data_IF_005870341265
#
_entry.id   IF_005870341265
#
_cell.length_a   1.000
_cell.length_b   1.000
_cell.length_c   1.000
_cell.angle_alpha   90.00
_cell.angle_beta   90.00
_cell.angle_gamma   90.00
#
_symmetry.space_group_name_H-M   'P 1'
#
loop_
_entity.id
_entity.type
_entity.pdbx_description
1 polymer ?
#
# COMPACT_ATOMS: atom_id res chain seq x y z
N UNK A 1 -13.70 14.92 -21.35
CA UNK A 1 -12.23 15.72 -22.21
C UNK A 1 -11.44 14.66 -22.57
N UNK A 2 -11.54 14.04 -23.87
CA UNK A 2 -10.75 13.32 -24.25
C UNK A 2 -9.87 13.57 -25.23
N UNK A 3 -8.90 12.87 -25.81
CA UNK A 3 -7.89 13.02 -26.34
C UNK A 3 -6.96 11.43 -26.54
N UNK A 4 -6.75 11.30 -27.71
CA UNK A 4 -6.61 9.56 -28.36
C UNK A 4 -5.20 10.36 -29.10
N UNK A 5 -3.93 9.31 -29.19
CA UNK A 5 -3.46 9.23 -29.89
C UNK A 5 -2.99 8.62 -30.58
N UNK A 6 -2.44 8.39 -31.78
CA UNK A 6 -2.30 7.15 -32.97
C UNK A 6 -0.83 7.02 -33.11
N UNK A 7 -0.81 5.79 -32.91
CA UNK A 7 0.39 5.00 -33.33
C UNK A 7 1.61 5.08 -31.95
N UNK A 8 1.50 3.07 -31.94
CA UNK A 8 2.14 2.41 -31.96
C UNK A 8 2.41 1.00 -32.02
N UNK A 9 3.38 0.53 -32.80
CA UNK A 9 3.16 -0.53 -33.24
C UNK A 9 3.31 -1.99 -32.77
N UNK A 10 2.41 -2.55 -32.95
CA UNK A 10 1.94 -3.73 -32.21
C UNK A 10 3.67 -4.48 -32.37
N UNK A 11 4.47 -4.58 -31.45
CA UNK A 11 5.65 -5.59 -30.81
C UNK A 11 6.37 -5.12 -29.86
N UNK A 12 5.86 -5.12 -28.73
CA UNK A 12 5.94 -5.28 -26.89
C UNK A 12 5.11 -6.15 -25.78
N UNK A 13 4.96 -7.48 -26.70
CA UNK A 13 4.58 -7.94 -25.41
C UNK A 13 5.38 -8.21 -24.21
N UNK A 14 5.26 -7.16 -23.16
CA UNK A 14 5.17 -7.51 -21.21
C UNK A 14 5.73 -5.93 -21.07
N UNK A 15 5.58 -4.96 -21.07
CA UNK A 15 4.92 -3.58 -20.57
C UNK A 15 3.79 -3.61 -19.95
N UNK A 16 3.27 -4.36 -18.87
CA UNK A 16 2.44 -4.58 -18.07
C UNK A 16 2.52 -3.03 -17.46
N UNK A 17 1.50 -2.04 -18.09
CA UNK A 17 0.87 -0.82 -17.82
C UNK A 17 0.88 -0.99 -16.12
N UNK A 18 1.66 -0.42 -15.33
CA UNK A 18 1.87 0.08 -13.85
C UNK A 18 1.00 0.61 -14.22
N UNK A 19 -0.43 0.48 -13.49
CA UNK A 19 -1.39 1.36 -13.05
C UNK A 19 -0.97 1.90 -11.84
N UNK A 20 -0.79 3.39 -11.47
CA UNK A 20 -0.14 4.10 -10.55
C UNK A 20 -1.07 3.77 -9.79
N UNK A 21 -1.25 3.69 -7.98
CA UNK A 21 -2.03 3.30 -7.31
C UNK A 21 -1.75 4.50 -6.61
N UNK A 22 -3.06 5.03 -5.80
CA UNK A 22 -3.39 5.97 -4.71
C UNK A 22 -3.63 5.20 -3.73
N UNK A 23 -3.32 4.86 -2.63
CA UNK A 23 -3.04 4.10 -1.36
C UNK A 23 -3.53 5.46 -0.32
N UNK A 24 -4.57 5.12 0.29
CA UNK A 24 -4.94 6.09 1.47
C UNK A 24 -4.53 5.91 3.04
N UNK A 25 -4.23 6.32 4.35
CA UNK A 25 -3.82 6.30 5.60
C UNK A 25 -4.48 6.93 6.23
N UNK A 26 -4.21 6.84 7.29
CA UNK A 26 -4.75 7.60 8.64
C UNK A 26 -3.45 8.41 8.79
N UNK A 27 -3.82 9.94 9.87
CA UNK A 27 -2.86 11.19 9.71
C UNK A 27 -1.89 10.52 10.89
N UNK A 28 -2.07 9.54 11.58
CA UNK A 28 -1.03 8.52 12.42
C UNK A 28 -0.08 8.23 11.90
N UNK A 29 -0.69 7.26 10.44
CA UNK A 29 0.49 6.74 9.95
C UNK A 29 1.27 7.83 8.66
N UNK A 30 0.83 8.81 8.38
CA UNK A 30 1.22 10.32 7.51
C UNK A 30 2.16 10.72 8.35
N UNK A 31 1.96 10.89 10.26
CA UNK A 31 3.20 11.16 11.09
C UNK A 31 4.28 10.63 11.97
N UNK A 32 3.90 9.07 11.86
CA UNK A 32 4.92 8.27 11.56
C UNK A 32 6.14 7.48 10.09
N UNK A 33 5.33 8.35 9.29
CA UNK A 33 6.05 8.00 7.66
C UNK A 33 7.07 9.26 7.69
N UNK A 34 6.35 10.46 7.88
CA UNK A 34 7.46 11.77 7.97
C UNK A 34 8.59 11.61 9.17
N UNK A 35 8.50 11.06 10.35
CA UNK A 35 9.26 11.14 11.34
C UNK A 35 10.05 10.09 11.29
N UNK A 36 9.92 8.96 10.02
CA UNK A 36 10.83 8.29 9.87
C UNK A 36 11.76 8.91 8.48
N UNK A 37 10.68 9.39 7.22
CA UNK A 37 11.71 10.31 6.44
C UNK A 37 12.78 11.51 6.89
N UNK A 38 12.05 12.02 8.20
CA UNK A 38 13.08 13.18 8.88
C UNK A 38 14.29 12.56 9.42
N UNK A 39 14.55 11.28 9.87
CA UNK A 39 15.65 10.85 10.32
C UNK A 39 16.43 10.07 9.01
N UNK A 40 16.11 10.46 8.23
CA UNK A 40 16.83 9.82 6.57
C UNK A 40 18.01 11.34 5.97
N UNK A 41 18.99 10.68 6.11
CA UNK A 41 19.72 11.50 5.71
C UNK A 41 20.55 11.33 4.15
N UNK A 42 20.39 10.14 3.57
CA UNK A 42 20.21 9.65 2.06
C UNK A 42 19.43 10.37 1.17
N UNK A 43 20.24 10.12 -0.19
CA UNK A 43 19.23 10.40 -1.43
C UNK A 43 18.81 9.38 -2.66
N UNK A 44 18.51 8.45 -1.51
CA UNK A 44 18.06 7.11 -2.40
C UNK A 44 16.45 7.52 -2.73
N UNK A 45 16.02 7.25 -3.71
CA UNK A 45 15.29 7.87 -4.51
C UNK A 45 13.38 6.65 -3.98
N UNK A 46 13.67 5.71 -3.01
CA UNK A 46 12.94 4.69 -2.28
C UNK A 46 12.48 5.17 -1.26
N UNK A 47 11.18 5.02 -1.01
CA UNK A 47 10.23 5.43 0.27
C UNK A 47 10.80 4.41 1.35
N UNK A 48 11.30 3.16 1.41
CA UNK A 48 11.79 2.24 2.26
C UNK A 48 13.20 2.08 1.83
N UNK A 49 14.08 1.92 2.59
CA UNK A 49 15.63 1.46 2.32
C UNK A 49 16.32 0.28 3.27
N UNK A 50 16.75 -0.13 2.95
CA UNK A 50 17.69 -1.38 3.76
C UNK A 50 18.24 -0.69 4.85
N UNK A 51 19.12 -1.61 5.60
CA UNK A 51 19.37 -1.48 6.58
C UNK A 51 20.93 -0.23 6.90
N UNK A 52 21.72 -0.79 5.22
CA UNK A 52 22.75 -0.17 5.03
C UNK A 52 22.39 1.03 3.78
N UNK A 53 21.29 1.56 4.04
CA UNK A 53 20.82 2.65 3.15
C UNK A 53 21.44 2.73 2.13
N UNK A 54 22.06 1.65 1.27
CA UNK A 54 22.37 1.72 -0.19
C UNK A 54 21.66 1.14 -0.91
N UNK A 55 20.00 0.79 -1.05
CA UNK A 55 18.64 0.51 -1.88
C UNK A 55 17.66 0.19 -1.35
N UNK A 56 16.92 -0.26 -2.29
CA UNK A 56 15.46 -0.45 -1.67
C UNK A 56 15.33 -1.76 -0.33
N UNK A 57 14.67 -1.23 0.50
CA UNK A 57 13.93 -2.57 1.32
C UNK A 57 13.21 -3.95 0.49
N UNK A 58 14.21 -5.30 1.22
CA UNK A 58 13.66 -6.50 0.13
C UNK A 58 12.45 -6.88 1.18
N UNK A 59 11.58 -7.29 -0.16
CA UNK A 59 10.36 -8.18 1.16
C UNK A 59 11.05 -9.43 2.39
N UNK A 60 12.01 -9.73 1.81
CA UNK A 60 12.61 -10.71 2.74
C UNK A 60 12.98 -10.45 4.37
N UNK A 61 13.05 -8.62 4.18
CA UNK A 61 13.38 -8.19 5.27
C UNK A 61 12.65 -7.95 6.28
N UNK A 62 11.48 -7.50 5.40
CA UNK A 62 10.10 -7.31 6.28
C UNK A 62 9.80 -8.48 6.84
N UNK A 63 9.60 -9.54 5.96
CA UNK A 63 9.36 -10.94 6.54
C UNK A 63 10.18 -11.26 7.90
N UNK A 64 11.37 -11.34 7.95
CA UNK A 64 12.03 -11.59 8.85
C UNK A 64 11.74 -10.77 10.29
N UNK A 65 11.74 -9.59 9.79
CA UNK A 65 10.79 -8.52 11.06
C UNK A 65 9.40 -8.95 11.46
N UNK A 66 8.90 -9.20 10.66
CA UNK A 66 7.33 -9.91 11.25
C UNK A 66 7.88 -11.59 11.99
N UNK A 67 9.01 -12.10 11.78
CA UNK A 67 9.25 -13.47 12.09
C UNK A 67 9.35 -12.80 13.74
N UNK A 68 10.28 -11.97 14.06
CA UNK A 68 10.81 -11.78 15.42
C UNK A 68 9.43 -11.18 16.19
N UNK A 69 8.78 -10.22 15.65
CA UNK A 69 7.50 -9.73 16.18
C UNK A 69 6.73 -11.08 16.85
N UNK A 70 6.22 -11.96 15.80
CA UNK A 70 5.92 -13.47 16.26
C UNK A 70 6.56 -14.14 17.44
N UNK A 71 7.79 -14.41 17.42
CA UNK A 71 8.55 -14.54 18.32
C UNK A 71 8.29 -13.93 19.84
N UNK A 72 8.35 -12.83 19.94
CA UNK A 72 8.32 -11.50 20.81
C UNK A 72 6.85 -11.97 21.34
N UNK A 73 6.15 -11.53 20.71
CA UNK A 73 4.45 -11.73 20.96
C UNK A 73 3.63 -13.21 21.64
N UNK A 74 4.23 -14.72 20.95
CA UNK A 74 4.01 -15.31 20.91
C UNK A 74 2.49 -15.68 20.28
N UNK A 75 2.44 -15.09 19.32
CA UNK A 75 1.42 -14.62 18.12
C UNK A 75 1.95 -15.09 16.52
N UNK A 76 1.77 -15.78 16.16
CA UNK A 76 1.56 -15.65 14.40
C UNK A 76 1.38 -14.16 13.77
N UNK A 77 2.02 -13.43 13.40
CA UNK A 77 1.80 -12.76 12.58
C UNK A 77 2.58 -11.95 11.38
N UNK A 78 1.86 -11.67 10.49
CA UNK A 78 2.55 -11.67 9.00
C UNK A 78 2.34 -10.43 8.24
N UNK A 79 2.58 -10.15 7.04
CA UNK A 79 1.92 -9.50 6.38
C UNK A 79 0.56 -9.31 5.49
N UNK A 80 0.39 -10.78 5.69
CA UNK A 80 -1.02 -11.12 4.90
C UNK A 80 -1.84 -11.16 6.36
N UNK A 81 -1.80 -11.53 7.42
CA UNK A 81 -2.21 -11.23 8.58
C UNK A 81 -2.59 -9.78 9.02
N UNK A 82 -1.54 -9.21 8.56
CA UNK A 82 -2.00 -7.46 9.03
C UNK A 82 -3.21 -7.18 8.08
N UNK A 83 -2.84 -7.50 7.04
CA UNK A 83 -3.66 -7.06 5.82
C UNK A 83 -5.43 -7.40 5.99
N UNK A 84 -5.61 -8.32 6.58
CA UNK A 84 -6.70 -9.37 6.88
C UNK A 84 -7.44 -8.76 8.68
N UNK A 85 -6.38 -8.43 9.49
CA UNK A 85 -6.86 -7.93 10.43
C UNK A 85 -7.25 -6.09 9.88
N UNK A 86 -6.48 -5.51 9.25
CA UNK A 86 -6.88 -4.40 8.47
C UNK A 86 -8.65 -4.14 7.96
N UNK A 87 -8.56 -5.04 7.26
CA UNK A 87 -9.90 -5.20 6.80
C UNK A 87 -10.94 -5.76 7.23
N UNK A 88 -10.50 -6.75 8.55
CA UNK A 88 -11.66 -7.36 9.45
C UNK A 88 -11.78 -5.65 9.99
N UNK A 89 -11.05 -4.50 10.50
CA UNK A 89 -11.48 -3.70 11.53
C UNK A 89 -11.86 -2.75 10.66
N UNK A 90 -11.97 -1.92 9.24
CA UNK A 90 -12.46 -1.33 8.34
C UNK A 90 -14.12 -1.85 8.46
N UNK A 91 -14.48 -3.17 8.34
CA UNK A 91 -15.84 -3.60 8.65
C UNK A 91 -16.45 -3.35 9.67
N UNK A 92 -15.35 -4.11 10.45
CA UNK A 92 -16.24 -3.57 12.40
C UNK A 92 -16.46 -1.70 12.42
N UNK A 93 -15.87 -1.32 11.92
CA UNK A 93 -15.77 0.29 11.97
C UNK A 93 -17.42 0.43 10.77
N UNK A 94 -18.08 -0.34 10.17
CA UNK A 94 -19.29 -0.03 9.52
C UNK A 94 -18.74 0.65 7.95
N UNK A 95 -17.65 0.21 7.37
CA UNK A 95 -17.44 0.64 6.63
C UNK A 95 -17.87 -0.77 5.25
N UNK A 96 -18.42 -0.05 4.10
CA UNK A 96 -19.04 -0.66 3.38
C UNK A 96 -18.05 -1.69 2.58
N UNK A 97 -18.73 -3.14 2.44
CA UNK A 97 -17.01 -4.10 1.79
C UNK A 97 -16.72 -3.51 0.36
N UNK A 98 -17.64 -2.87 -0.24
CA UNK A 98 -17.14 -2.46 -1.59
C UNK A 98 -16.09 -1.50 -1.33
N UNK A 99 -16.22 -0.71 -0.47
CA UNK A 99 -15.01 0.32 0.01
C UNK A 99 -13.73 -0.28 0.71
N UNK A 100 -13.68 -1.35 1.60
CA UNK A 100 -12.33 -1.80 1.95
C UNK A 100 -11.57 -3.00 0.41
N UNK A 101 -12.84 -3.49 -0.03
CA UNK A 101 -12.09 -4.03 -1.41
C UNK A 101 -11.50 -3.43 -2.65
N UNK A 102 -11.82 -2.18 -2.40
CA UNK A 102 -11.10 -0.65 -2.85
C UNK A 102 -9.56 -0.12 -2.53
N UNK A 103 -10.00 -0.06 -1.09
CA UNK A 103 -8.99 -0.23 -0.17
C UNK A 103 -7.58 -1.13 -0.31
N UNK A 104 -8.32 -2.32 -0.18
CA UNK A 104 -7.18 -3.61 -0.34
C UNK A 104 -6.95 -4.01 -1.51
N UNK A 105 -7.25 -3.38 -2.40
CA UNK A 105 -7.40 -3.86 -4.40
C UNK A 105 -7.70 -5.22 -4.14
N UNK A 106 -8.65 -5.46 -4.73
CA UNK A 106 -9.39 -7.12 -4.66
C UNK A 106 -10.26 -6.16 -6.46
N UNK A 107 -9.64 -6.45 -7.32
CA UNK A 107 -9.52 -6.87 -8.54
C UNK A 107 -11.41 -6.06 -9.16
N UNK A 108 -11.46 -5.06 -9.04
CA UNK A 108 -12.55 -4.68 -10.03
C UNK A 108 -12.50 -3.18 -10.23
N UNK A 109 -12.26 -3.05 -11.27
CA UNK A 109 -11.74 -1.85 -12.01
C UNK A 109 -12.75 -0.68 -12.34
N UNK A 110 -13.55 -0.54 -11.36
CA UNK A 110 -14.41 0.45 -11.33
C UNK A 110 -14.85 1.16 -9.56
N UNK A 111 -14.43 2.28 -9.26
CA UNK A 111 -15.03 2.63 -8.13
C UNK A 111 -14.56 3.65 -7.16
N UNK A 112 -13.24 4.66 -7.45
CA UNK A 112 -12.63 5.64 -6.71
C UNK A 112 -13.39 6.49 -6.01
N UNK A 113 -14.87 6.62 -6.55
CA UNK A 113 -15.53 7.09 -6.29
C UNK A 113 -16.26 7.32 -5.26
N UNK A 114 -16.56 6.02 -4.72
CA UNK A 114 -17.31 4.86 -3.66
C UNK A 114 -16.34 5.50 -2.19
N UNK A 115 -14.87 5.25 -2.40
CA UNK A 115 -13.92 5.70 -1.42
C UNK A 115 -13.98 7.36 -0.76
N UNK A 116 -14.13 8.26 -1.64
CA UNK A 116 -13.89 9.54 -1.42
C UNK A 116 -15.57 10.15 -0.49
N UNK A 117 -16.44 9.36 -0.95
CA UNK A 117 -17.60 10.00 -0.45
C UNK A 117 -17.69 9.07 1.00
N UNK A 118 -17.16 8.16 1.29
CA UNK A 118 -17.14 7.67 2.90
C UNK A 118 -16.11 8.72 3.69
N UNK A 119 -15.07 8.86 3.02
CA UNK A 119 -14.05 9.77 4.34
C UNK A 119 -14.63 11.39 4.14
N UNK A 120 -15.68 11.84 3.34
CA UNK A 120 -16.45 12.97 3.23
C UNK A 120 -17.09 12.97 4.62
N UNK A 121 -17.81 11.49 5.14
CA UNK A 121 -18.88 11.47 5.76
C UNK A 121 -18.80 11.47 7.66
N UNK A 122 -17.09 11.34 7.30
CA UNK A 122 -16.50 10.50 9.07
C UNK A 122 -15.57 12.22 9.72
#
# INVERSE_FOLDING_TARGET
MWQFDPGTNDNDTKRKRKKDRVVLFERECAEHLKAYLDTREDTIPFVFVNFKSTGQMFPRTIQLEFDCYTKRLGVHISTHTLRHTFAAHLARKGMPFACIQVLLWHNGQHQTQLYAVYIIKQ
#
